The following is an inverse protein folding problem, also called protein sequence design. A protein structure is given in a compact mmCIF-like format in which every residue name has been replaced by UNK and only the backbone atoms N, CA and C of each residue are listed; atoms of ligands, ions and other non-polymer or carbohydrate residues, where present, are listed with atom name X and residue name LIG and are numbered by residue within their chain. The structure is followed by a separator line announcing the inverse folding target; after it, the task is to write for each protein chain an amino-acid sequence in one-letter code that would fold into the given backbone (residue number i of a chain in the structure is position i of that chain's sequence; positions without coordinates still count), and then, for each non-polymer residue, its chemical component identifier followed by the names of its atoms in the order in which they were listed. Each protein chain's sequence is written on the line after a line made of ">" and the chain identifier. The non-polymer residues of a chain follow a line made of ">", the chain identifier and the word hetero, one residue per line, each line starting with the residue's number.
data_IF_522752190686
#
_entry.id   IF_522752190686
#
_cell.length_a   1.000
_cell.length_b   1.000
_cell.length_c   1.000
_cell.angle_alpha   90.00
_cell.angle_beta   90.00
_cell.angle_gamma   90.00
#
_symmetry.space_group_name_H-M   'P 1'
#
loop_
_entity.id
_entity.type
_entity.pdbx_description
1 polymer ?
#
# COMPACT_ATOMS: atom_id res chain seq x y z
N UNK A 1 45.58 16.80 -12.51
CA UNK A 1 45.66 15.48 -13.78
C UNK A 1 44.84 14.40 -12.98
N UNK A 2 43.72 14.32 -13.57
CA UNK A 2 42.66 13.22 -12.77
C UNK A 2 42.26 12.17 -14.32
N UNK A 3 42.88 10.92 -14.07
CA UNK A 3 42.68 10.04 -15.00
C UNK A 3 40.88 9.81 -14.91
N UNK A 4 40.78 10.04 -16.11
CA UNK A 4 39.46 9.84 -17.53
C UNK A 4 38.98 7.77 -17.58
N UNK A 5 38.61 7.23 -16.21
CA UNK A 5 38.13 6.13 -16.19
C UNK A 5 37.08 5.47 -17.33
N UNK A 6 37.22 5.71 -18.46
CA UNK A 6 36.42 5.16 -19.46
C UNK A 6 35.62 3.63 -19.15
N UNK A 7 34.85 3.94 -18.61
CA UNK A 7 33.67 2.97 -18.50
C UNK A 7 33.01 3.06 -19.75
N UNK A 8 33.52 1.90 -20.38
CA UNK A 8 32.80 0.99 -21.51
C UNK A 8 31.58 0.16 -21.31
N UNK A 9 30.72 1.27 -21.48
CA UNK A 9 29.21 -0.12 -21.27
C UNK A 9 29.23 -1.06 -22.33
N UNK A 10 29.37 -2.07 -21.55
CA UNK A 10 29.57 -3.40 -22.57
C UNK A 10 27.67 -3.42 -22.91
N UNK A 11 27.04 -3.18 -24.01
CA UNK A 11 25.74 -2.98 -24.91
C UNK A 11 25.66 -4.75 -24.75
N UNK A 12 25.56 -5.55 -24.07
CA UNK A 12 24.55 -7.11 -24.15
C UNK A 12 23.62 -6.74 -25.01
N UNK A 13 23.55 -7.12 -26.00
CA UNK A 13 21.84 -7.16 -26.32
C UNK A 13 21.04 -8.50 -25.30
N UNK A 14 19.67 -7.74 -25.18
CA UNK A 14 19.14 -8.74 -24.18
C UNK A 14 19.54 -10.10 -24.75
N UNK A 15 19.44 -11.38 -23.87
CA UNK A 15 19.29 -12.30 -25.14
C UNK A 15 17.62 -12.48 -24.81
N UNK A 16 17.32 -13.15 -26.36
CA UNK A 16 15.69 -13.62 -26.66
C UNK A 16 15.52 -13.84 -25.25
N UNK A 17 14.26 -13.77 -24.91
CA UNK A 17 13.73 -14.76 -23.71
C UNK A 17 13.87 -15.57 -24.19
N UNK A 18 14.08 -16.71 -23.21
CA UNK A 18 14.28 -18.37 -23.53
C UNK A 18 13.07 -18.93 -23.72
N UNK A 19 12.89 -19.21 -25.27
CA UNK A 19 11.77 -19.82 -25.93
C UNK A 19 11.19 -20.87 -25.11
N UNK A 20 10.42 -21.24 -24.70
CA UNK A 20 9.83 -22.50 -23.84
C UNK A 20 10.31 -23.75 -25.02
N UNK A 21 11.19 -24.62 -24.48
CA UNK A 21 11.82 -25.79 -25.28
C UNK A 21 11.21 -26.80 -24.68
N UNK A 22 10.36 -27.50 -25.22
CA UNK A 22 9.77 -28.70 -24.43
C UNK A 22 10.16 -29.51 -25.12
N UNK A 23 11.06 -30.51 -24.08
CA UNK A 23 11.76 -31.77 -24.74
C UNK A 23 10.92 -32.55 -25.63
N UNK A 24 11.23 -33.48 -26.88
CA UNK A 24 10.09 -34.14 -27.22
C UNK A 24 10.09 -35.36 -26.27
N UNK A 25 9.28 -35.72 -25.73
CA UNK A 25 8.71 -37.17 -25.19
C UNK A 25 7.78 -37.55 -26.38
N UNK A 26 8.52 -38.90 -26.77
CA UNK A 26 7.88 -39.59 -27.95
C UNK A 26 6.62 -40.54 -27.45
N UNK A 27 5.57 -39.94 -26.42
CA UNK A 27 4.54 -40.94 -26.09
C UNK A 27 3.48 -40.82 -26.92
N UNK A 28 2.38 -41.64 -27.04
CA UNK A 28 1.55 -41.78 -27.85
C UNK A 28 0.17 -40.97 -27.08
N UNK A 29 -0.44 -39.77 -27.83
CA UNK A 29 -1.32 -39.80 -27.40
C UNK A 29 -2.44 -40.89 -27.11
N UNK A 30 -2.97 -40.52 -25.52
CA UNK A 30 -3.96 -41.12 -24.86
C UNK A 30 -5.40 -40.69 -25.47
N UNK A 31 -5.50 -41.05 -26.84
CA UNK A 31 -7.47 -40.48 -27.07
C UNK A 31 -8.62 -41.07 -26.02
N UNK A 32 -8.43 -41.98 -25.34
CA UNK A 32 -9.23 -42.12 -24.14
C UNK A 32 -9.73 -40.99 -23.22
N UNK A 33 -8.07 -40.84 -22.92
CA UNK A 33 -8.27 -39.66 -22.03
C UNK A 33 -8.72 -38.14 -22.97
N UNK A 34 -8.51 -37.79 -23.96
CA UNK A 34 -8.83 -37.08 -25.03
C UNK A 34 -10.64 -36.73 -25.03
N UNK A 35 -10.94 -37.82 -25.31
CA UNK A 35 -12.49 -38.20 -25.35
C UNK A 35 -13.30 -38.05 -24.17
N UNK A 36 -12.69 -38.36 -22.96
CA UNK A 36 -13.61 -37.70 -21.94
C UNK A 36 -13.22 -36.60 -21.69
N UNK A 37 -12.63 -35.50 -22.24
CA UNK A 37 -12.62 -34.11 -21.88
C UNK A 37 -13.83 -33.52 -22.90
N UNK A 38 -14.76 -32.85 -21.78
CA UNK A 38 -16.16 -32.23 -22.12
C UNK A 38 -15.61 -30.88 -22.56
N UNK A 39 -15.24 -30.93 -24.29
CA UNK A 39 -14.41 -29.40 -24.77
C UNK A 39 -15.98 -28.36 -24.31
N UNK A 40 -16.91 -28.17 -24.30
CA UNK A 40 -18.26 -27.25 -24.47
C UNK A 40 -17.78 -27.01 -22.59
N UNK A 41 -17.84 -27.56 -21.50
CA UNK A 41 -17.70 -27.64 -20.33
C UNK A 41 -16.15 -26.73 -19.78
N UNK A 42 -15.23 -26.56 -20.93
CA UNK A 42 -13.78 -26.21 -20.40
C UNK A 42 -14.35 -24.70 -21.13
N UNK A 43 -14.67 -24.90 -22.31
CA UNK A 43 -14.72 -23.49 -22.76
C UNK A 43 -15.74 -22.40 -22.18
N UNK A 44 -17.02 -23.08 -21.52
CA UNK A 44 -17.74 -22.30 -20.73
C UNK A 44 -17.47 -22.41 -19.31
N UNK A 45 -17.01 -23.13 -18.62
CA UNK A 45 -16.16 -22.49 -17.17
C UNK A 45 -15.26 -21.28 -17.32
N UNK A 46 -14.20 -21.49 -18.55
CA UNK A 46 -13.30 -20.52 -18.81
C UNK A 46 -11.84 -20.91 -17.76
N UNK A 47 -12.20 -21.93 -16.81
CA UNK A 47 -11.01 -22.57 -15.67
C UNK A 47 -10.12 -23.62 -15.98
N UNK A 48 -8.68 -22.65 -16.50
CA UNK A 48 -7.36 -23.57 -16.96
C UNK A 48 -6.73 -25.22 -15.92
N UNK A 49 -7.97 -24.58 -15.33
CA UNK A 49 -7.24 -26.15 -14.14
C UNK A 49 -8.19 -27.37 -14.70
N UNK A 50 -9.08 -26.99 -15.64
CA UNK A 50 -9.82 -28.59 -16.18
C UNK A 50 -8.90 -29.09 -16.85
N UNK A 51 -7.73 -28.41 -17.57
CA UNK A 51 -7.10 -28.79 -18.57
C UNK A 51 -6.10 -29.48 -18.16
N UNK A 52 -5.40 -28.99 -17.06
CA UNK A 52 -4.55 -29.68 -15.92
C UNK A 52 -4.26 -30.90 -16.38
N UNK A 53 -4.73 -31.95 -15.82
CA UNK A 53 -4.61 -33.81 -16.02
C UNK A 53 -4.54 -33.81 -17.59
N UNK A 54 -5.05 -32.71 -18.39
CA UNK A 54 -4.82 -33.02 -19.61
C UNK A 54 -3.50 -32.08 -20.21
N UNK A 55 -2.78 -31.33 -19.68
CA UNK A 55 -1.62 -30.54 -20.44
C UNK A 55 -0.22 -31.48 -20.82
N UNK A 56 -0.35 -32.40 -19.64
CA UNK A 56 0.91 -33.42 -20.38
C UNK A 56 0.82 -33.95 -21.67
N UNK A 57 -0.38 -34.39 -21.67
CA UNK A 57 -0.80 -35.40 -23.05
C UNK A 57 -1.39 -34.56 -24.05
N UNK A 58 -1.55 -33.05 -24.22
CA UNK A 58 -1.65 -32.52 -25.29
C UNK A 58 -0.76 -31.72 -25.73
N UNK A 59 0.56 -30.97 -24.64
CA UNK A 59 1.72 -30.40 -24.82
C UNK A 59 2.89 -31.50 -25.57
N UNK A 60 2.62 -33.06 -25.35
CA UNK A 60 4.12 -33.82 -26.08
C UNK A 60 3.10 -34.35 -26.64
N UNK A 61 1.98 -34.20 -27.51
CA UNK A 61 1.42 -34.78 -28.78
C UNK A 61 2.08 -35.08 -29.90
N UNK A 62 2.82 -35.61 -30.35
CA UNK A 62 3.36 -35.41 -31.80
C UNK A 62 2.46 -35.21 -33.00
N UNK A 63 2.02 -34.12 -33.57
CA UNK A 63 1.27 -33.69 -34.92
C UNK A 63 2.66 -34.76 -35.93
N UNK A 64 1.33 -35.21 -36.73
CA UNK A 64 1.99 -35.87 -38.10
C UNK A 64 2.87 -34.82 -38.86
N UNK A 65 4.05 -35.35 -39.51
CA UNK A 65 4.85 -34.25 -40.53
C UNK A 65 3.46 -33.53 -41.71
N UNK A 66 3.01 -34.46 -41.82
CA UNK A 66 2.27 -34.01 -42.53
C UNK A 66 0.94 -33.14 -42.69
N UNK A 67 1.00 -32.77 -41.16
CA UNK A 67 -0.20 -31.72 -40.79
C UNK A 67 0.73 -30.19 -40.14
N UNK A 68 1.88 -30.50 -39.75
CA UNK A 68 2.75 -29.46 -40.06
C UNK A 68 3.05 -28.47 -41.41
N UNK A 69 2.92 -29.58 -42.12
CA UNK A 69 3.41 -28.45 -43.79
C UNK A 69 2.55 -27.75 -44.65
N UNK A 70 1.20 -28.38 -44.14
CA UNK A 70 -0.18 -27.68 -44.62
C UNK A 70 -0.99 -26.40 -44.32
N UNK A 71 -0.65 -26.06 -43.02
CA UNK A 71 -0.60 -24.72 -42.73
C UNK A 71 -0.27 -23.38 -42.91
N UNK A 72 1.14 -23.70 -44.14
CA UNK A 72 1.50 -22.95 -44.62
C UNK A 72 0.89 -22.23 -45.98
N UNK A 73 0.74 -20.91 -45.67
CA UNK A 73 0.27 -20.28 -46.80
C UNK A 73 -1.11 -20.40 -47.40
N UNK A 74 -1.27 -22.00 -48.17
CA UNK A 74 -2.20 -22.52 -49.08
C UNK A 74 -3.29 -22.78 -48.89
N UNK A 75 -3.85 -23.10 -47.47
CA UNK A 75 -4.95 -23.41 -46.92
C UNK A 75 -6.11 -22.42 -46.97
N UNK A 76 -5.73 -21.46 -47.01
CA UNK A 76 -6.58 -20.35 -46.63
C UNK A 76 -7.30 -19.98 -47.54
N UNK A 77 -6.58 -19.70 -48.98
CA UNK A 77 -6.90 -19.34 -50.49
C UNK A 77 -8.11 -20.54 -51.24
N UNK A 78 -7.91 -21.73 -50.84
CA UNK A 78 -8.97 -22.64 -51.69
C UNK A 78 -10.39 -22.68 -50.55
N UNK A 79 -10.18 -22.43 -49.49
CA UNK A 79 -11.74 -22.43 -48.41
C UNK A 79 -12.53 -21.50 -49.31
N UNK A 80 -12.33 -20.25 -50.05
CA UNK A 80 -13.01 -19.32 -51.03
C UNK A 80 -13.60 -19.95 -51.97
N UNK A 81 -13.02 -21.13 -53.27
CA UNK A 81 -13.12 -21.15 -54.07
C UNK A 81 -14.19 -22.82 -54.26
N UNK A 82 -14.66 -23.49 -53.21
CA UNK A 82 -14.96 -24.83 -53.31
C UNK A 82 -16.43 -25.25 -52.27
N UNK A 83 -17.47 -24.15 -52.64
CA UNK A 83 -18.49 -24.56 -51.12
C UNK A 83 -19.38 -25.12 -51.82
N UNK A 84 -19.65 -26.08 -53.23
CA UNK A 84 -20.58 -26.87 -53.78
C UNK A 84 -20.35 -28.27 -54.18
N UNK A 85 -19.63 -29.05 -53.83
CA UNK A 85 -18.93 -30.31 -53.93
C UNK A 85 -19.06 -31.35 -52.92
N UNK A 86 -19.76 -30.85 -51.56
CA UNK A 86 -19.89 -32.25 -50.98
C UNK A 86 -20.96 -33.25 -51.53
N UNK A 87 -20.48 -33.50 -52.05
CA UNK A 87 -20.73 -35.70 -52.76
C UNK A 87 -20.81 -36.07 -51.33
N UNK A 88 -21.76 -36.78 -50.41
CA UNK A 88 -21.85 -37.61 -49.13
C UNK A 88 -20.86 -38.70 -49.77
N UNK A 89 -19.59 -39.00 -49.85
CA UNK A 89 -19.25 -40.49 -50.20
C UNK A 89 -18.51 -41.25 -48.86
N UNK A 90 -19.82 -42.28 -48.37
CA UNK A 90 -19.71 -42.13 -46.88
C UNK A 90 -19.14 -43.69 -46.89
N UNK A 91 -17.95 -43.31 -47.64
CA UNK A 91 -16.41 -44.95 -47.87
C UNK A 91 -15.30 -44.70 -47.02
N UNK A 92 -14.69 -43.70 -46.49
CA UNK A 92 -13.41 -43.64 -45.85
C UNK A 92 -13.29 -43.04 -44.62
N UNK A 93 -13.20 -43.49 -43.49
CA UNK A 93 -12.92 -43.05 -42.39
C UNK A 93 -11.64 -42.21 -41.78
N UNK A 94 -11.10 -41.59 -43.09
CA UNK A 94 -9.53 -41.34 -43.16
C UNK A 94 -9.98 -39.15 -42.80
N UNK A 95 -11.07 -39.06 -42.72
CA UNK A 95 -11.10 -37.81 -43.15
C UNK A 95 -11.15 -37.06 -41.22
N UNK A 96 -12.02 -38.19 -40.91
CA UNK A 96 -11.90 -37.88 -39.24
C UNK A 96 -10.93 -37.56 -38.25
N UNK A 97 -9.65 -38.54 -38.63
CA UNK A 97 -8.37 -38.16 -37.89
C UNK A 97 -7.52 -36.39 -38.39
N UNK A 98 -7.72 -36.12 -39.78
CA UNK A 98 -7.51 -34.94 -39.70
C UNK A 98 -7.98 -33.76 -38.96
N UNK A 99 -8.96 -34.00 -38.70
CA UNK A 99 -9.95 -32.77 -37.43
C UNK A 99 -9.31 -32.76 -36.16
N UNK A 100 -9.14 -34.49 -36.30
CA UNK A 100 -8.80 -34.62 -34.52
C UNK A 100 -7.89 -33.75 -34.04
N UNK A 101 -6.65 -34.11 -35.36
CA UNK A 101 -4.82 -33.25 -35.10
C UNK A 101 -5.02 -31.63 -34.69
N UNK A 102 -6.34 -31.06 -36.14
CA UNK A 102 -6.22 -29.73 -35.38
C UNK A 102 -6.81 -29.72 -33.93
N UNK A 103 -7.71 -29.97 -34.01
CA UNK A 103 -7.95 -30.02 -32.57
C UNK A 103 -7.15 -29.90 -31.56
N UNK A 104 -6.08 -30.84 -31.21
CA UNK A 104 -5.18 -31.13 -30.86
C UNK A 104 -4.22 -30.13 -30.62
N UNK A 105 -3.89 -29.10 -31.86
CA UNK A 105 -2.92 -28.04 -31.91
C UNK A 105 -4.04 -27.07 -31.33
N UNK A 106 -5.04 -26.62 -31.41
CA UNK A 106 -5.67 -25.55 -30.75
C UNK A 106 -5.55 -25.39 -28.87
N UNK A 107 -5.67 -26.83 -29.32
CA UNK A 107 -5.64 -26.87 -27.44
C UNK A 107 -4.00 -27.02 -27.08
N UNK A 108 -3.10 -27.36 -27.64
CA UNK A 108 -2.04 -26.96 -27.36
C UNK A 108 -1.34 -25.79 -27.27
N UNK A 109 -1.97 -24.80 -28.44
CA UNK A 109 -1.97 -23.74 -28.52
C UNK A 109 -2.65 -22.87 -27.47
N UNK A 110 -3.26 -23.47 -26.68
CA UNK A 110 -4.47 -22.49 -25.55
C UNK A 110 -3.70 -23.19 -24.34
N UNK A 111 -3.38 -24.17 -24.45
CA UNK A 111 -2.79 -24.43 -23.60
C UNK A 111 -0.54 -23.46 -23.01
N UNK A 112 -0.07 -23.42 -24.49
CA UNK A 112 1.13 -22.57 -24.33
C UNK A 112 0.74 -20.99 -24.27
N UNK A 113 -0.95 -20.33 -24.49
CA UNK A 113 -1.26 -19.15 -24.18
C UNK A 113 -1.34 -19.40 -22.75
N UNK A 114 -2.24 -19.95 -22.21
CA UNK A 114 -2.41 -19.93 -20.80
C UNK A 114 -1.13 -20.57 -19.63
N UNK A 115 -0.10 -21.28 -19.89
CA UNK A 115 1.41 -20.89 -19.12
C UNK A 115 1.96 -19.62 -19.57
N UNK A 116 2.07 -19.10 -20.87
CA UNK A 116 2.51 -17.57 -21.09
C UNK A 116 1.65 -16.69 -20.17
N UNK A 117 0.78 -16.81 -20.15
CA UNK A 117 -0.22 -15.91 -19.32
C UNK A 117 -0.32 -16.19 -17.36
N UNK A 118 -0.02 -17.12 -17.22
CA UNK A 118 0.19 -17.93 -15.86
C UNK A 118 1.86 -17.25 -15.50
N UNK A 119 2.73 -17.13 -16.42
CA UNK A 119 4.67 -17.01 -16.40
C UNK A 119 4.29 -15.19 -16.09
N UNK A 120 3.41 -14.51 -16.69
CA UNK A 120 3.51 -13.04 -16.82
C UNK A 120 2.81 -12.64 -15.33
N UNK A 121 1.81 -13.27 -14.90
CA UNK A 121 0.58 -13.15 -13.75
C UNK A 121 2.18 -13.19 -12.78
N UNK A 122 2.69 -14.31 -12.88
CA UNK A 122 4.06 -14.62 -11.52
C UNK A 122 4.92 -13.67 -11.39
N UNK A 123 5.29 -12.93 -12.77
CA UNK A 123 5.98 -11.70 -12.48
C UNK A 123 5.57 -10.55 -12.04
N UNK A 124 4.23 -9.91 -12.34
CA UNK A 124 3.75 -8.91 -11.89
C UNK A 124 3.43 -9.10 -10.42
N UNK A 125 2.96 -10.24 -9.94
CA UNK A 125 2.77 -11.26 -8.64
C UNK A 125 4.16 -10.55 -7.94
N UNK A 126 5.22 -11.10 -8.10
CA UNK A 126 6.83 -10.73 -7.81
C UNK A 126 6.82 -9.50 -7.56
N UNK A 127 6.16 -8.46 -9.03
CA UNK A 127 6.65 -6.89 -8.60
C UNK A 127 5.72 -6.04 -7.60
N UNK A 128 4.53 -6.88 -7.66
CA UNK A 128 3.81 -6.29 -6.52
C UNK A 128 4.18 -6.75 -5.14
N UNK A 129 4.65 -7.71 -5.23
CA UNK A 129 4.72 -8.31 -3.72
C UNK A 129 6.48 -7.75 -3.24
N UNK A 130 7.04 -6.99 -4.10
CA UNK A 130 8.38 -6.57 -3.79
C UNK A 130 8.14 -5.05 -3.62
N UNK A 131 6.76 -4.30 -4.04
CA UNK A 131 6.41 -3.22 -4.01
C UNK A 131 5.51 -3.08 -2.79
N UNK A 132 5.05 -3.90 -2.09
CA UNK A 132 4.38 -3.83 -0.68
C UNK A 132 5.32 -3.95 0.24
N UNK A 133 6.29 -4.86 0.13
CA UNK A 133 7.49 -5.23 1.17
C UNK A 133 8.29 -3.51 1.00
N UNK A 134 8.28 -2.80 -0.26
CA UNK A 134 8.88 -1.76 0.31
C UNK A 134 7.97 -0.52 1.08
N UNK A 135 6.66 -0.90 0.54
CA UNK A 135 5.67 -0.21 0.94
C UNK A 135 5.40 -0.19 2.83
N UNK A 136 5.61 -1.53 3.72
CA UNK A 136 5.46 -1.55 4.59
C UNK A 136 7.16 -1.37 5.34
N UNK A 137 8.13 -1.69 4.59
CA UNK A 137 10.03 -0.77 5.36
C UNK A 137 9.18 0.73 5.52
N UNK A 138 8.92 1.14 4.58
CA UNK A 138 8.36 3.42 4.59
C UNK A 138 7.65 3.55 5.69
N UNK A 139 6.24 2.68 5.87
CA UNK A 139 5.38 2.54 7.51
C UNK A 139 6.29 2.58 8.55
N UNK A 140 7.41 1.54 8.42
CA UNK A 140 7.94 1.29 9.74
C UNK A 140 8.75 2.27 10.21
N UNK A 141 9.50 2.52 9.08
CA UNK A 141 10.51 4.09 9.22
C UNK A 141 9.87 5.24 9.31
N UNK A 142 8.30 5.28 8.87
CA UNK A 142 7.66 6.53 9.26
C UNK A 142 7.33 6.24 11.12
N UNK A 143 6.65 5.16 11.47
CA UNK A 143 6.27 4.97 12.20
C UNK A 143 7.44 5.30 13.54
N UNK A 144 9.31 5.03 13.27
CA UNK A 144 10.00 4.95 13.94
C UNK A 144 10.28 6.58 14.36
N UNK A 145 10.24 7.49 12.91
CA UNK A 145 10.41 8.53 13.17
C UNK A 145 9.11 9.31 13.77
N UNK A 146 7.95 8.91 13.80
CA UNK A 146 7.13 9.71 15.00
C UNK A 146 7.15 9.42 16.08
N UNK A 147 7.56 7.92 16.71
CA UNK A 147 8.22 7.34 17.72
C UNK A 147 9.64 8.45 18.39
N UNK A 148 10.56 8.96 17.51
CA UNK A 148 12.07 10.35 17.87
C UNK A 148 11.06 11.38 17.88
N UNK A 149 10.19 11.85 17.02
CA UNK A 149 9.47 12.87 17.20
C UNK A 149 8.91 13.22 18.86
N UNK A 150 7.64 11.90 18.99
CA UNK A 150 7.14 12.47 20.48
C UNK A 150 7.87 12.14 21.89
N UNK A 151 9.07 11.86 21.34
CA UNK A 151 9.66 11.60 22.48
C UNK A 151 10.65 13.07 22.83
N UNK A 152 11.33 13.45 21.79
CA UNK A 152 11.91 15.26 21.57
C UNK A 152 10.74 16.12 21.96
N UNK A 153 9.39 15.75 21.57
CA UNK A 153 8.55 16.43 22.19
C UNK A 153 7.99 16.46 23.71
N UNK A 154 8.66 15.45 24.51
CA UNK A 154 8.07 14.89 26.02
C UNK A 154 9.65 15.39 26.46
N UNK A 155 10.50 15.77 25.86
CA UNK A 155 12.10 16.28 26.54
C UNK A 155 11.86 17.80 26.80
N UNK A 156 10.76 18.24 25.79
CA UNK A 156 10.58 19.53 25.17
C UNK A 156 9.44 20.22 26.37
N UNK A 157 8.82 19.61 26.61
CA UNK A 157 7.78 19.39 27.63
C UNK A 157 8.50 19.08 29.10
N UNK A 158 9.05 18.69 29.75
CA UNK A 158 10.00 18.36 30.49
C UNK A 158 10.92 19.57 30.93
N UNK A 159 11.54 20.32 29.69
CA UNK A 159 11.89 21.65 29.76
C UNK A 159 11.60 22.62 30.29
N UNK A 160 10.25 22.81 29.39
CA UNK A 160 9.37 24.27 29.57
C UNK A 160 8.87 24.07 31.71
N UNK A 161 8.69 22.86 31.80
CA UNK A 161 8.25 22.53 33.36
C UNK A 161 9.42 23.46 34.24
N UNK A 162 10.29 22.75 33.81
CA UNK A 162 11.26 23.24 35.08
C UNK A 162 11.43 24.57 34.83
N UNK A 163 11.55 25.45 33.33
CA UNK A 163 11.39 26.68 33.23
C UNK A 163 10.18 27.33 34.15
N UNK A 164 9.04 26.85 34.10
CA UNK A 164 7.88 27.46 34.91
C UNK A 164 8.50 26.90 36.18
N UNK A 165 8.79 26.02 36.93
CA UNK A 165 9.46 25.71 38.24
C UNK A 165 10.04 27.09 38.48
N UNK A 166 11.41 27.24 37.79
CA UNK A 166 12.29 28.25 38.56
C UNK A 166 11.71 29.78 38.22
N UNK A 167 10.51 29.83 37.17
CA UNK A 167 10.02 31.49 37.11
C UNK A 167 9.19 31.48 38.41
N UNK A 168 8.07 30.52 38.69
CA UNK A 168 7.26 30.55 40.15
C UNK A 168 8.47 30.16 41.30
N UNK A 169 9.43 30.02 41.95
CA UNK A 169 10.38 29.83 43.16
C UNK A 169 10.96 31.40 42.82
N UNK A 170 11.35 32.38 41.63
CA UNK A 170 11.85 33.48 41.18
C UNK A 170 10.79 34.37 41.76
N UNK A 171 9.23 34.42 41.47
CA UNK A 171 8.09 34.92 41.97
C UNK A 171 8.00 34.78 43.06
N UNK A 172 8.15 34.19 44.04
CA UNK A 172 8.45 33.84 45.24
C UNK A 172 9.62 34.47 46.17
N UNK A 173 10.48 34.33 45.60
CA UNK A 173 11.36 35.39 45.97
C UNK A 173 11.32 36.56 46.00
N UNK A 174 10.83 37.06 44.78
CA UNK A 174 10.60 38.84 44.85
C UNK A 174 9.24 38.97 45.86
N UNK A 175 8.31 37.87 45.67
CA UNK A 175 7.47 38.06 47.70
C UNK A 175 7.73 38.71 48.55
N UNK A 176 9.22 38.18 48.95
CA UNK A 176 9.65 37.75 49.79
C UNK A 176 10.55 39.01 49.91
N UNK A 177 11.13 39.98 48.60
CA UNK A 177 12.11 40.72 48.89
C UNK A 177 11.19 41.94 49.34
N UNK A 178 10.11 42.23 49.11
CA UNK A 178 8.86 43.46 49.11
C UNK A 178 8.88 43.76 47.60
N UNK A 179 8.98 43.58 46.89
CA UNK A 179 8.99 43.55 45.41
C UNK A 179 7.22 44.24 45.61
N UNK A 180 6.79 45.03 44.83
CA UNK A 180 5.75 45.80 44.69
C UNK A 180 4.51 44.69 44.33
N UNK A 181 3.14 43.92 45.16
CA UNK A 181 2.61 43.36 44.67
C UNK A 181 1.94 43.06 43.49
N UNK A 182 1.92 44.63 42.73
CA UNK A 182 1.35 44.42 41.02
C UNK A 182 2.71 44.03 40.46
N UNK A 183 3.68 43.50 40.77
CA UNK A 183 4.86 43.08 39.49
C UNK A 183 4.57 41.68 39.87
N UNK A 184 4.63 40.60 40.91
CA UNK A 184 4.81 39.72 41.44
C UNK A 184 3.20 39.01 40.86
N UNK A 185 2.12 40.29 40.73
CA UNK A 185 0.70 39.32 40.05
C UNK A 185 0.68 39.47 38.40
N UNK A 186 1.69 40.30 38.11
CA UNK A 186 2.04 40.35 36.66
C UNK A 186 2.44 39.33 36.03
N UNK A 187 3.84 38.86 36.78
CA UNK A 187 4.72 37.64 36.52
C UNK A 187 3.39 36.56 36.74
N UNK A 188 2.29 36.40 38.13
CA UNK A 188 2.13 35.11 37.88
C UNK A 188 0.55 34.86 36.84
N UNK A 189 0.07 35.80 36.44
CA UNK A 189 -0.49 36.20 35.39
C UNK A 189 -0.04 35.79 33.83
N UNK A 190 1.39 36.23 33.26
CA UNK A 190 1.80 35.50 32.31
C UNK A 190 2.12 34.46 32.66
N UNK A 191 2.53 34.05 33.52
CA UNK A 191 2.83 32.66 33.25
C UNK A 191 1.56 31.59 32.99
N UNK A 192 0.44 31.91 34.11
CA UNK A 192 -0.66 31.50 33.99
C UNK A 192 -1.06 31.30 32.56
N UNK A 193 -1.45 32.40 31.33
CA UNK A 193 -1.88 32.33 30.15
C UNK A 193 -0.68 32.34 29.17
N UNK A 194 0.36 32.00 30.13
CA UNK A 194 1.35 31.03 28.89
C UNK A 194 1.55 29.54 28.91
N UNK A 195 0.71 29.13 29.91
CA UNK A 195 0.41 27.82 30.29
C UNK A 195 -0.73 27.02 29.79
N UNK A 196 -2.07 28.02 29.71
CA UNK A 196 -2.95 28.28 28.97
C UNK A 196 -3.12 27.92 27.85
N UNK A 197 -2.22 28.75 27.20
CA UNK A 197 -1.81 29.02 25.47
C UNK A 197 -0.81 27.79 24.90
N UNK A 198 -0.31 27.36 25.97
CA UNK A 198 0.56 25.44 25.47
C UNK A 198 -0.77 24.55 25.28
N UNK A 199 -1.51 24.28 26.68
CA UNK A 199 -2.12 23.26 26.71
C UNK A 199 -3.29 23.51 25.46
N UNK A 200 -3.75 24.94 25.27
CA UNK A 200 -4.70 25.08 23.92
C UNK A 200 -4.03 24.63 22.55
N UNK A 201 -2.93 25.04 22.14
CA UNK A 201 -2.11 24.29 21.53
C UNK A 201 -1.55 22.77 21.54
N UNK A 202 -1.73 22.23 22.43
CA UNK A 202 -1.62 20.63 22.53
C UNK A 202 -2.97 20.17 22.78
N UNK A 203 -3.68 20.57 22.94
CA UNK A 203 -5.37 20.01 22.07
C UNK A 203 -5.74 20.04 21.10
N UNK A 204 -5.48 21.31 20.40
CA UNK A 204 -6.04 21.63 19.12
C UNK A 204 -4.94 20.57 18.12
N UNK A 205 -3.48 20.46 18.86
CA UNK A 205 -2.69 19.23 17.69
C UNK A 205 -3.44 17.55 17.56
N UNK A 206 -3.89 17.09 19.34
CA UNK A 206 -4.74 15.86 19.48
C UNK A 206 -6.21 15.87 18.63
N UNK A 207 -6.62 17.21 18.32
CA UNK A 207 -7.79 16.49 17.41
C UNK A 207 -7.97 16.98 16.34
N UNK A 208 -6.38 17.59 15.56
CA UNK A 208 -6.17 17.71 14.45
C UNK A 208 -5.43 16.12 13.92
N UNK A 209 -5.06 15.56 14.34
CA UNK A 209 -4.49 14.15 14.11
C UNK A 209 -5.40 12.91 13.94
N UNK A 210 -6.43 13.46 14.49
CA UNK A 210 -7.63 12.08 14.24
C UNK A 210 -7.45 10.90 15.72
N UNK A 211 -6.71 10.99 16.67
CA UNK A 211 -6.52 10.42 17.36
C UNK A 211 -7.90 10.90 18.76
N UNK A 212 -8.66 11.67 18.16
CA UNK A 212 -10.01 11.89 18.48
C UNK A 212 -10.87 11.04 18.26
N UNK A 213 -11.13 9.65 18.48
CA UNK A 213 -12.96 8.70 18.00
C UNK A 213 -14.04 10.29 18.93
N UNK A 214 -14.49 10.54 17.94
CA UNK A 214 -15.44 11.36 18.11
C UNK A 214 -16.36 10.35 18.43
N UNK A 215 -16.11 10.14 20.21
CA UNK A 215 -17.30 9.76 20.95
C UNK A 215 -18.67 10.82 20.93
N UNK A 216 -19.39 11.15 20.33
CA UNK A 216 -20.34 11.89 19.85
C UNK A 216 -22.22 10.81 20.18
N UNK A 217 -21.72 9.88 21.08
CA UNK A 217 -22.73 9.69 21.74
C UNK A 217 -23.57 10.17 23.04
N UNK A 218 -23.84 11.27 23.15
CA UNK A 218 -24.68 12.17 24.30
C UNK A 218 -25.66 10.42 24.82
N UNK A 219 -25.19 9.74 25.73
CA UNK A 219 -25.80 8.84 26.73
C UNK A 219 -25.06 9.03 27.94
N UNK A 220 -25.77 9.35 29.15
CA UNK A 220 -25.92 9.57 30.44
C UNK A 220 -25.59 8.71 31.30
N UNK A 221 -24.29 7.73 31.21
CA UNK A 221 -23.72 6.64 32.29
C UNK A 221 -22.65 6.28 32.02
N UNK A 222 -21.83 7.09 31.59
CA UNK A 222 -20.38 6.63 31.08
C UNK A 222 -19.56 7.27 32.14
N UNK A 223 -19.44 8.09 32.94
CA UNK A 223 -18.41 8.27 33.51
C UNK A 223 -17.18 7.90 34.63
N UNK A 224 -17.55 6.04 34.39
CA UNK A 224 -17.17 4.83 35.25
C UNK A 224 -16.22 4.31 33.80
N UNK A 225 -16.23 4.03 32.46
CA UNK A 225 -15.31 3.44 31.91
C UNK A 225 -14.32 3.74 31.40
N UNK A 226 -14.12 5.35 31.20
CA UNK A 226 -13.02 6.06 30.68
C UNK A 226 -12.38 5.93 31.69
N UNK A 227 -12.52 5.97 33.12
CA UNK A 227 -11.28 5.79 33.98
C UNK A 227 -10.28 4.61 34.12
N UNK A 228 -10.31 3.54 33.50
CA UNK A 228 -10.18 2.38 33.04
C UNK A 228 -8.75 1.83 31.97
N UNK A 229 -8.39 2.81 30.99
CA UNK A 229 -7.19 3.05 30.45
C UNK A 229 -5.83 3.64 31.59
N UNK A 230 -6.10 2.18 32.46
CA UNK A 230 -4.94 2.26 33.62
C UNK A 230 -3.72 2.07 33.11
N UNK A 231 -2.80 2.45 32.54
CA UNK A 231 -1.74 2.62 31.86
C UNK A 231 -0.78 0.86 32.81
N UNK A 232 -1.18 -0.15 32.25
CA UNK A 232 -0.64 -1.48 33.03
C UNK A 232 1.12 -0.86 33.29
N UNK A 233 1.12 -1.21 34.59
CA UNK A 233 2.77 -0.89 34.82
C UNK A 233 3.47 -2.03 35.12
N UNK A 234 4.70 -2.21 34.71
CA UNK A 234 5.27 -3.22 34.82
C UNK A 234 6.19 -2.90 35.98
N UNK A 235 6.20 -4.20 36.54
CA UNK A 235 7.63 -4.36 37.95
C UNK A 235 8.81 -4.23 37.24
N UNK A 236 9.59 -3.32 37.82
CA UNK A 236 11.15 -3.67 37.00
C UNK A 236 12.51 -5.17 37.10
N UNK A 237 12.42 -5.57 38.75
CA UNK A 237 12.76 -6.69 39.62
C UNK A 237 12.47 -8.27 38.81
N UNK A 238 10.93 -8.40 38.00
CA UNK A 238 10.44 -9.42 37.99
C UNK A 238 9.44 -9.41 36.42
N UNK A 239 9.55 -8.07 36.24
CA UNK A 239 8.90 -7.61 34.61
C UNK A 239 7.46 -8.21 34.51
N UNK A 240 6.64 -8.37 36.02
CA UNK A 240 4.89 -8.88 35.82
C UNK A 240 4.48 -7.39 35.50
N UNK A 241 3.41 -7.27 34.72
CA UNK A 241 2.67 -6.48 34.42
C UNK A 241 1.40 -6.25 35.83
N UNK A 242 1.04 -5.06 35.87
CA UNK A 242 -0.37 -4.08 37.56
C UNK A 242 -1.22 -3.48 36.34
N UNK A 243 -2.52 -4.05 36.69
CA UNK A 243 -3.67 -3.28 36.28
C UNK A 243 -4.17 -1.58 36.94
N UNK A 244 -2.81 -1.68 38.07
CA UNK A 244 -3.03 -0.79 39.43
C UNK A 244 -1.41 -0.62 40.09
N UNK A 245 -1.33 0.90 40.54
CA UNK A 245 0.35 0.80 41.25
C UNK A 245 -0.56 0.46 42.51
N UNK A 246 -1.28 0.39 43.02
CA UNK A 246 -1.52 -0.36 44.58
C UNK A 246 -1.51 -1.87 44.43
N UNK A 247 -1.16 -2.46 43.28
CA UNK A 247 -1.41 -4.08 42.91
C UNK A 247 -0.07 -4.31 42.93
N UNK A 248 1.06 -3.54 42.01
CA UNK A 248 2.35 -3.10 41.99
C UNK A 248 3.39 -2.87 43.23
N UNK A 249 2.47 -2.12 43.74
CA UNK A 249 3.35 -1.50 45.42
C UNK A 249 3.18 -2.82 46.39
N UNK A 250 2.08 -3.51 46.30
CA UNK A 250 1.55 -4.56 47.36
C UNK A 250 3.06 -6.07 46.72
N UNK A 251 2.96 -5.95 45.18
CA UNK A 251 4.02 -6.94 44.57
C UNK A 251 5.09 -6.64 45.25
N UNK A 252 5.73 -5.43 45.10
CA UNK A 252 7.31 -4.87 45.87
C UNK A 252 7.33 -5.45 47.06
N UNK A 253 6.16 -5.14 48.03
CA UNK A 253 6.51 -5.24 49.38
C UNK A 253 6.48 -6.63 49.92
N UNK A 254 5.53 -7.67 49.21
CA UNK A 254 5.42 -9.49 49.21
C UNK A 254 6.86 -10.36 48.36
N UNK A 255 6.80 -9.75 47.38
CA UNK A 255 8.17 -9.97 46.26
C UNK A 255 9.40 -9.72 46.43
N UNK A 256 9.40 -8.54 46.74
CA UNK A 256 11.05 -7.99 46.47
C UNK A 256 10.82 -7.12 48.30
N UNK A 257 11.26 -7.73 49.40
CA UNK A 257 10.93 -7.34 50.45
C UNK A 257 12.76 -7.14 50.88
N UNK A 258 13.22 -5.72 50.53
CA UNK A 258 14.36 -5.56 50.18
C UNK A 258 15.01 -4.26 50.11
N UNK A 259 14.35 -3.74 48.79
CA UNK A 259 14.45 -3.31 47.89
C UNK A 259 14.13 -2.04 47.76
N UNK A 260 12.64 -2.16 48.63
CA UNK A 260 12.10 -0.33 49.18
C UNK A 260 12.48 0.19 49.70
N UNK A 261 13.96 0.72 49.83
CA UNK A 261 15.32 1.07 50.65
C UNK A 261 15.49 2.38 49.96
N UNK A 262 14.86 3.37 49.90
CA UNK A 262 14.84 5.10 49.31
C UNK A 262 15.46 5.12 48.19
N UNK A 263 15.39 5.07 46.80
CA UNK A 263 15.55 6.10 45.68
C UNK A 263 15.21 7.21 46.16
N UNK A 264 16.24 7.90 47.47
CA UNK A 264 16.37 8.97 47.81
C UNK A 264 17.63 9.58 46.70
N UNK A 265 16.50 10.00 45.19
CA UNK A 265 17.17 10.83 44.38
C UNK A 265 18.08 12.26 45.05
N UNK A 266 19.68 11.90 45.25
CA UNK A 266 20.48 12.95 44.99
C UNK A 266 20.39 13.91 46.84
N UNK A 267 20.94 13.54 47.76
CA UNK A 267 21.26 14.41 48.87
C UNK A 267 22.74 15.20 48.01
N UNK A 268 22.64 16.78 47.90
CA UNK A 268 24.02 16.85 47.04
C UNK A 268 25.04 16.45 48.83
N UNK A 269 26.28 16.25 48.53
CA UNK A 269 27.03 16.27 49.63
C UNK A 269 27.09 17.63 50.32
N UNK A 270 26.18 18.32 51.28
CA UNK A 270 26.64 19.00 52.00
C UNK A 270 27.98 19.44 52.67
N UNK A 271 28.62 20.48 51.91
CA UNK A 271 29.53 21.47 51.93
C UNK A 271 29.63 21.75 53.59
N UNK A 272 30.60 21.02 54.39
CA UNK A 272 31.13 21.57 55.75
C UNK A 272 31.69 23.13 55.47
N UNK A 273 31.09 23.56 55.98
CA UNK A 273 31.75 25.23 55.98
C UNK A 273 33.44 24.68 56.85
N UNK A 274 34.73 24.56 56.38
CA UNK A 274 35.78 24.62 57.39
C UNK A 274 35.82 25.54 57.85
N UNK A 275 35.66 25.55 59.31
CA UNK A 275 36.05 27.04 60.21
C UNK A 275 37.37 26.67 60.38
N UNK A 276 38.52 27.33 60.19
CA UNK A 276 39.93 27.55 60.19
C UNK A 276 39.70 29.46 60.96
N UNK A 277 39.66 29.05 62.29
CA UNK A 277 40.26 30.11 62.92
C UNK A 277 41.64 30.06 63.08
N UNK A 278 42.35 31.12 62.43
CA UNK A 278 43.71 31.42 63.36
C UNK A 278 43.91 33.27 62.46
N UNK A 279 43.73 33.91 63.40
CA UNK A 279 44.01 34.86 63.56
C UNK A 279 45.59 34.91 63.32
N UNK A 280 46.23 35.34 62.25
CA UNK A 280 47.64 35.61 62.34
C UNK A 280 47.80 37.14 62.18
N UNK A 281 47.84 38.34 62.84
CA UNK A 281 48.19 39.71 62.47
C UNK A 281 49.38 39.48 61.33
N UNK A 282 49.02 40.19 60.28
CA UNK A 282 50.17 40.46 59.59
C UNK A 282 50.17 42.34 59.31
N UNK A 283 51.20 42.80 58.66
CA UNK A 283 51.45 43.89 58.94
C UNK A 283 50.61 44.76 58.05
N UNK A 284 50.05 45.73 58.51
CA UNK A 284 49.61 46.75 57.36
C UNK A 284 50.93 47.39 56.63
N UNK A 285 50.79 46.76 54.96
CA UNK A 285 51.73 47.03 54.11
C UNK A 285 50.85 47.04 52.93
N UNK A 286 50.84 48.12 52.34
CA UNK A 286 50.71 48.56 50.56
C UNK A 286 49.40 48.30 49.94
N UNK A 287 48.13 49.06 50.98
CA UNK A 287 47.36 49.66 49.88
C UNK A 287 47.08 49.41 48.61
N UNK A 288 48.09 49.54 47.83
CA UNK A 288 47.91 50.19 46.53
C UNK A 288 48.19 48.77 45.41
N UNK A 289 48.88 47.91 45.81
CA UNK A 289 49.32 46.29 45.33
C UNK A 289 47.94 45.60 45.18
N UNK A 290 47.13 45.90 46.12
CA UNK A 290 45.79 45.16 46.07
C UNK A 290 44.37 45.77 45.67
N UNK A 291 44.59 47.20 45.31
CA UNK A 291 43.75 47.49 44.45
C UNK A 291 43.90 47.37 43.18
N UNK A 292 45.10 46.76 42.79
CA UNK A 292 45.94 46.86 41.27
C UNK A 292 44.91 45.38 41.14
N UNK A 293 45.40 44.48 42.26
CA UNK A 293 44.77 43.20 41.64
C UNK A 293 43.54 42.93 41.28
N UNK A 294 42.49 43.68 42.38
CA UNK A 294 40.96 43.85 42.55
C UNK A 294 40.64 44.52 41.28
N UNK A 295 41.50 45.71 40.41
CA UNK A 295 40.70 45.90 39.19
C UNK A 295 41.18 44.97 38.08
N UNK A 296 42.72 44.31 38.18
CA UNK A 296 42.73 43.49 37.31
C UNK A 296 41.80 42.13 37.03
N UNK A 297 41.30 41.55 38.66
CA UNK A 297 40.61 40.91 38.59
C UNK A 297 39.06 41.12 38.16
N UNK A 298 38.30 42.12 38.03
CA UNK A 298 37.42 42.85 37.89
C UNK A 298 37.43 42.87 36.09
N UNK A 299 38.67 43.45 35.10
CA UNK A 299 38.73 43.39 34.12
C UNK A 299 38.73 41.87 33.52
N UNK A 300 39.01 40.97 34.22
CA UNK A 300 39.18 39.96 33.70
C UNK A 300 37.88 39.13 33.86
N UNK A 301 36.96 39.32 34.63
CA UNK A 301 35.63 38.51 35.26
C UNK A 301 34.71 39.33 33.74
N UNK A 302 34.59 41.04 33.69
CA UNK A 302 34.12 41.53 32.54
C UNK A 302 34.61 41.16 30.90
N UNK A 303 35.52 40.34 30.67
CA UNK A 303 36.40 39.93 29.77
C UNK A 303 35.38 38.48 29.50
N UNK A 304 35.58 38.09 30.46
CA UNK A 304 34.71 36.37 30.59
C UNK A 304 33.37 36.40 30.34
N UNK A 305 32.68 37.47 30.79
CA UNK A 305 31.45 37.68 30.85
C UNK A 305 31.03 38.64 29.02
N UNK A 306 31.44 39.08 28.56
CA UNK A 306 31.60 39.26 27.47
C UNK A 306 32.12 38.51 26.40
N UNK A 307 33.08 37.67 26.48
CA UNK A 307 33.05 35.94 26.04
C UNK A 307 31.55 34.88 25.64
N UNK A 308 31.37 35.02 27.03
CA UNK A 308 30.53 34.06 27.37
C UNK A 308 28.98 34.99 26.50
N UNK A 309 28.70 36.30 26.82
CA UNK A 309 27.75 37.28 26.10
C UNK A 309 27.69 36.55 24.15
N UNK A 310 29.08 36.71 24.01
CA UNK A 310 29.12 36.47 22.48
C UNK A 310 28.80 34.84 22.30
N UNK A 311 29.51 33.83 23.11
CA UNK A 311 29.41 32.79 22.61
C UNK A 311 27.60 32.31 23.12
N UNK A 312 26.71 32.89 23.87
CA UNK A 312 25.19 33.17 24.07
C UNK A 312 24.76 33.50 22.55
N UNK A 313 25.30 34.52 22.04
CA UNK A 313 24.35 35.09 20.84
C UNK A 313 24.83 34.44 19.78
N UNK A 314 26.17 33.58 19.53
CA UNK A 314 26.63 32.45 18.27
C UNK A 314 25.59 30.82 18.31
N UNK A 315 25.64 30.58 19.65
CA UNK A 315 24.48 29.86 19.84
C UNK A 315 22.78 29.82 19.76
N UNK A 316 22.69 31.06 20.24
CA UNK A 316 21.48 31.62 19.72
C UNK A 316 21.63 31.81 17.70
N UNK A 317 21.78 31.89 17.19
CA UNK A 317 22.36 32.25 15.69
C UNK A 317 21.85 30.92 15.02
N UNK A 318 23.03 29.93 15.22
CA UNK A 318 22.88 28.64 15.13
C UNK A 318 21.59 27.72 15.53
N UNK A 319 21.01 27.94 16.59
CA UNK A 319 19.77 27.42 16.75
C UNK A 319 18.88 27.95 15.72
N UNK A 320 18.53 28.94 15.97
CA UNK A 320 17.61 30.10 15.00
C UNK A 320 17.88 29.25 13.57
N UNK A 321 18.91 28.86 12.79
CA UNK A 321 19.32 28.52 11.53
C UNK A 321 18.71 26.96 11.29
N UNK A 322 18.76 26.17 12.70
CA UNK A 322 18.44 25.17 12.72
C UNK A 322 16.72 24.70 13.05
N UNK A 323 16.39 26.04 13.62
CA UNK A 323 14.88 26.34 13.61
C UNK A 323 14.59 26.12 12.25
N UNK A 324 14.92 27.03 11.59
CA UNK A 324 14.26 27.75 10.17
C UNK A 324 14.73 26.67 9.07
N UNK A 325 16.14 25.69 9.18
CA UNK A 325 15.87 24.30 8.50
C UNK A 325 14.57 23.37 8.82
N UNK A 326 14.38 22.89 9.88
CA UNK A 326 13.36 22.32 10.01
C UNK A 326 11.73 23.29 9.86
N UNK A 327 11.76 24.11 9.75
CA UNK A 327 10.64 24.54 9.54
C UNK A 327 10.54 24.48 7.64
N UNK A 328 11.21 24.79 7.08
CA UNK A 328 11.80 24.39 5.84
C UNK A 328 11.45 23.01 5.18
N UNK A 329 12.24 21.97 5.77
CA UNK A 329 11.56 20.79 6.09
C UNK A 329 10.61 20.24 6.41
N UNK A 330 9.69 20.18 7.29
CA UNK A 330 8.35 20.56 8.05
C UNK A 330 7.47 20.83 6.64
N UNK A 331 7.62 22.33 6.03
CA UNK A 331 6.51 22.58 4.83
C UNK A 331 7.08 21.82 3.46
N UNK A 332 8.41 21.18 3.30
CA UNK A 332 8.60 20.41 2.10
C UNK A 332 7.78 18.61 2.17
N UNK A 333 7.65 18.27 3.45
CA UNK A 333 7.00 17.14 4.17
C UNK A 333 5.42 17.12 3.62
N UNK A 334 4.84 18.16 4.08
CA UNK A 334 3.37 19.19 4.00
C UNK A 334 2.89 18.93 2.42
N UNK A 335 4.10 19.32 1.47
CA UNK A 335 3.49 19.54 0.15
C UNK A 335 3.47 18.43 -0.17
N UNK A 336 4.56 17.25 0.01
CA UNK A 336 4.36 15.71 -0.41
C UNK A 336 3.59 15.01 0.12
N UNK A 337 2.89 14.95 1.07
CA UNK A 337 1.64 14.70 1.82
C UNK A 337 -0.08 15.04 1.18
N UNK A 338 0.61 16.83 0.81
CA UNK A 338 -0.95 16.80 -0.12
C UNK A 338 -0.64 16.25 -1.15
N UNK A 339 -0.11 16.15 -1.85
CA UNK A 339 0.46 15.76 -3.53
C UNK A 339 0.07 14.15 -3.35
N UNK A 340 0.74 13.38 -2.13
CA UNK A 340 0.20 12.25 -2.28
C UNK A 340 -1.14 12.21 -1.87
N UNK A 341 -2.02 12.64 -1.72
CA UNK A 341 -3.51 13.23 -0.86
C UNK A 341 -3.90 12.95 -2.20
N UNK A 342 -3.87 13.60 -2.79
CA UNK A 342 -4.23 14.40 -4.49
C UNK A 342 -4.08 13.13 -5.54
N UNK A 343 -3.15 12.11 -5.43
CA UNK A 343 -2.60 11.14 -6.28
C UNK A 343 -3.71 10.29 -5.88
N UNK A 344 -3.62 10.18 -4.25
CA UNK A 344 -4.71 8.85 -4.26
C UNK A 344 -6.34 9.39 -4.49
N UNK A 345 -6.94 10.56 -4.21
CA UNK A 345 -8.13 10.90 -4.66
C UNK A 345 -8.68 10.17 -5.90
N UNK A 346 -7.21 10.81 -7.32
CA UNK A 346 -7.06 10.51 -8.54
C UNK A 346 -7.44 9.09 -8.85
N UNK A 347 -6.45 7.87 -7.90
CA UNK A 347 -6.63 7.06 -8.09
C UNK A 347 -7.87 6.06 -8.16
N UNK A 348 -8.61 6.62 -6.55
CA UNK A 348 -9.72 6.55 -6.16
C UNK A 348 -11.02 6.83 -7.06
N UNK A 349 -11.07 7.57 -7.91
CA UNK A 349 -11.60 8.14 -8.73
C UNK A 349 -11.62 7.24 -9.98
N UNK A 350 -10.21 6.94 -10.47
CA UNK A 350 -10.31 6.29 -11.12
C UNK A 350 -10.76 4.80 -11.22
N UNK A 351 -10.56 4.12 -10.14
CA UNK A 351 -11.39 2.66 -9.55
C UNK A 351 -12.84 2.71 -9.91
N UNK A 352 -13.70 4.17 -9.63
CA UNK A 352 -14.91 3.79 -9.45
C UNK A 352 -15.54 4.22 -10.92
N UNK A 353 -14.66 5.07 -11.49
CA UNK A 353 -14.91 4.92 -13.27
C UNK A 353 -15.15 3.37 -13.52
N UNK A 354 -13.69 2.76 -13.48
CA UNK A 354 -13.93 1.46 -13.62
C UNK A 354 -14.71 0.47 -13.43
N UNK A 355 -15.21 0.61 -12.01
CA UNK A 355 -16.21 -0.04 -11.56
C UNK A 355 -18.16 0.21 -12.40
N UNK A 356 -18.02 1.70 -12.53
CA UNK A 356 -19.05 2.12 -13.12
C UNK A 356 -18.89 1.50 -15.13
N UNK A 357 -18.07 1.39 -15.42
CA UNK A 357 -17.76 0.38 -16.64
C UNK A 357 -18.08 -0.92 -16.31
N UNK A 358 -17.42 -1.31 -15.41
CA UNK A 358 -17.64 -2.88 -15.87
C UNK A 358 -19.07 -3.43 -15.05
N UNK A 359 -19.77 -2.41 -13.92
CA UNK A 359 -21.22 -2.36 -14.02
C UNK A 359 -21.87 -2.37 -15.31
N UNK A 360 -22.00 -1.49 -16.00
CA UNK A 360 -22.26 -1.55 -17.83
C UNK A 360 -22.17 -2.34 -18.56
N UNK A 361 -20.81 -2.77 -18.25
CA UNK A 361 -20.76 -4.18 -19.29
C UNK A 361 -20.88 -5.37 -18.70
N UNK A 362 -21.81 -5.77 -17.63
CA UNK A 362 -22.18 -6.68 -17.15
C UNK A 362 -24.03 -6.95 -16.97
N UNK A 363 -24.83 -5.65 -16.74
CA UNK A 363 -25.60 -5.41 -17.37
C UNK A 363 -25.87 -5.60 -18.84
N UNK A 364 -25.50 -4.79 -19.77
CA UNK A 364 -25.38 -5.14 -21.29
C UNK A 364 -24.99 -7.17 -21.53
N UNK A 365 -24.71 -7.68 -21.03
CA UNK A 365 -23.95 -9.08 -20.85
C UNK A 365 -25.50 -9.60 -20.62
N UNK A 366 -26.12 -9.24 -19.42
CA UNK A 366 -27.22 -9.96 -18.64
C UNK A 366 -28.82 -10.12 -19.79
N UNK A 367 -28.63 -8.56 -20.19
CA UNK A 367 -29.76 -8.07 -21.29
C UNK A 367 -29.75 -9.20 -22.93
N UNK A 368 -28.10 -9.02 -22.99
CA UNK A 368 -28.10 -9.93 -24.08
C UNK A 368 -28.08 -11.51 -23.69
N UNK A 369 -27.68 -12.31 -22.59
CA UNK A 369 -28.38 -13.86 -22.29
C UNK A 369 -29.53 -13.97 -22.21
N UNK A 370 -30.49 -12.77 -21.88
CA UNK A 370 -32.30 -12.60 -21.86
C UNK A 370 -32.37 -12.93 -23.08
N UNK A 371 -31.67 -11.69 -23.93
CA UNK A 371 -32.55 -11.92 -25.59
C UNK A 371 -32.22 -13.62 -26.05
N UNK A 372 -31.16 -14.16 -25.72
CA UNK A 372 -31.08 -15.24 -25.79
C UNK A 372 -31.69 -16.45 -25.76
N UNK A 373 -32.24 -15.89 -24.23
CA UNK A 373 -33.10 -16.81 -23.50
C UNK A 373 -35.30 -17.10 -24.38
N UNK A 374 -34.79 -15.41 -24.99
CA UNK A 374 -36.29 -15.59 -25.78
C UNK A 374 -36.24 -15.81 -27.43
N UNK A 375 -34.70 -15.75 -28.26
CA UNK A 375 -34.82 -16.68 -29.29
C UNK A 375 -34.83 -18.04 -29.15
N UNK A 376 -34.49 -18.59 -27.68
CA UNK A 376 -34.31 -20.14 -27.84
C UNK A 376 -35.56 -20.86 -27.91
N UNK A 377 -36.58 -19.56 -27.38
CA UNK A 377 -38.03 -20.06 -26.33
C UNK A 377 -38.60 -19.94 -28.13
N UNK A 378 -38.20 -19.06 -28.84
CA UNK A 378 -39.03 -18.87 -30.59
C UNK A 378 -38.62 -20.03 -31.40
N UNK A 379 -37.27 -20.20 -30.97
CA UNK A 379 -36.98 -21.95 -31.84
C UNK A 379 -37.89 -22.94 -31.50
N UNK A 380 -37.74 -23.46 -29.85
CA UNK A 380 -38.57 -24.57 -29.29
C UNK A 380 -40.14 -24.37 -30.04
N UNK A 381 -40.79 -23.18 -29.76
CA UNK A 381 -42.09 -23.44 -30.62
C UNK A 381 -41.98 -23.26 -31.91
N UNK A 382 -41.46 -22.82 -32.84
CA UNK A 382 -41.34 -23.19 -34.42
C UNK A 382 -41.16 -24.24 -34.29
N UNK A 383 -40.00 -25.39 -33.42
CA UNK A 383 -39.97 -27.03 -33.90
C UNK A 383 -41.17 -27.29 -33.19
N UNK A 384 -41.57 -27.06 -32.79
CA UNK A 384 -43.05 -27.49 -32.16
C UNK A 384 -44.22 -27.46 -33.02
N UNK A 385 -44.22 -26.13 -33.45
CA UNK A 385 -45.44 -26.19 -34.75
C UNK A 385 -44.96 -26.99 -35.76
N UNK A 386 -43.73 -26.76 -36.43
CA UNK A 386 -43.40 -28.01 -37.61
C UNK A 386 -43.56 -29.79 -37.21
N UNK A 387 -43.62 -29.96 -35.83
CA UNK A 387 -43.89 -31.18 -35.50
C UNK A 387 -45.45 -31.62 -35.89
N UNK A 388 -46.35 -30.67 -35.08
CA UNK A 388 -47.84 -30.60 -35.37
C UNK A 388 -48.24 -30.74 -36.79
N UNK A 389 -47.30 -29.43 -37.74
CA UNK A 389 -47.70 -29.57 -38.99
C UNK A 389 -47.47 -30.91 -39.91
N UNK A 390 -46.10 -31.97 -39.47
CA UNK A 390 -45.79 -33.03 -40.25
C UNK A 390 -46.87 -33.76 -39.38
N UNK A 391 -48.01 -34.01 -38.27
CA UNK A 391 -48.25 -34.69 -38.00
C UNK A 391 -50.09 -34.71 -38.13
N UNK A 392 -49.91 -33.90 -38.70
CA UNK A 392 -51.26 -33.18 -39.39
C UNK A 392 -52.03 -34.19 -40.66
N UNK A 393 -51.06 -34.93 -41.38
CA UNK A 393 -50.99 -35.65 -42.19
C UNK A 393 -51.27 -35.10 -43.18
N UNK A 394 -51.45 -33.58 -43.86
CA UNK A 394 -51.70 -32.95 -45.00
C UNK A 394 -50.58 -33.31 -45.61
N UNK A 395 -50.56 -34.51 -46.74
CA UNK A 395 -49.86 -34.19 -47.64
C UNK A 395 -49.81 -33.08 -48.40
N UNK A 396 -49.06 -32.07 -48.13
CA UNK A 396 -49.23 -31.02 -48.98
C UNK A 396 -48.28 -31.40 -50.74
N UNK A 397 -49.00 -31.99 -51.19
CA UNK A 397 -48.72 -32.73 -52.49
C UNK A 397 -47.34 -31.66 -53.05
N UNK A 398 -46.11 -32.18 -53.22
CA UNK A 398 -44.93 -31.67 -53.57
C UNK A 398 -45.18 -31.55 -55.06
N UNK A 399 -45.94 -29.73 -55.07
CA UNK A 399 -45.03 -29.12 -56.22
C UNK A 399 -43.56 -29.15 -56.58
N UNK A 400 -43.52 -28.80 -58.02
CA UNK A 400 -41.78 -29.35 -58.01
C UNK A 400 -41.49 -27.46 -57.48
N UNK A 401 -40.18 -27.82 -56.58
CA UNK A 401 -39.26 -26.64 -56.21
C UNK A 401 -39.16 -25.91 -57.38
N UNK A 402 -39.91 -24.49 -57.60
CA UNK A 402 -39.34 -23.72 -58.51
C UNK A 402 -38.86 -22.77 -57.88
N UNK A 403 -37.42 -22.72 -58.43
CA UNK A 403 -36.23 -21.55 -57.92
C UNK A 403 -36.58 -20.52 -57.49
N UNK A 404 -36.92 -20.62 -55.98
CA UNK A 404 -36.77 -19.62 -55.55
C UNK A 404 -35.58 -18.80 -55.42
N UNK A 405 -35.81 -17.78 -56.59
CA UNK A 405 -34.68 -16.62 -56.39
C UNK A 405 -34.29 -16.41 -54.76
N UNK A 406 -33.17 -15.91 -54.86
CA UNK A 406 -32.66 -15.87 -53.21
C UNK A 406 -33.71 -14.42 -53.16
N UNK A 407 -33.74 -14.14 -52.33
CA UNK A 407 -34.49 -12.55 -51.99
C UNK A 407 -32.88 -11.47 -51.75
N UNK A 408 -32.81 -10.86 -52.68
CA UNK A 408 -31.73 -9.77 -52.68
C UNK A 408 -31.37 -9.28 -51.50
N UNK A 409 -33.15 -8.95 -51.17
CA UNK A 409 -32.90 -8.31 -49.92
C UNK A 409 -32.06 -8.89 -48.70
N UNK A 410 -32.19 -10.16 -48.48
CA UNK A 410 -31.69 -10.94 -47.47
C UNK A 410 -30.19 -11.04 -47.60
N UNK A 411 -29.56 -11.21 -49.04
CA UNK A 411 -28.38 -11.32 -49.67
C UNK A 411 -27.85 -9.97 -49.33
N UNK A 412 -28.19 -8.69 -49.37
CA UNK A 412 -27.59 -7.63 -49.11
C UNK A 412 -27.25 -7.10 -47.66
N UNK A 413 -28.43 -7.40 -46.84
CA UNK A 413 -28.33 -7.58 -45.24
C UNK A 413 -27.19 -8.37 -44.38
N UNK A 414 -27.38 -9.31 -45.10
CA UNK A 414 -26.06 -10.87 -44.75
C UNK A 414 -24.52 -9.59 -45.44
N UNK A 415 -24.54 -9.00 -46.37
CA UNK A 415 -23.27 -8.41 -46.72
C UNK A 415 -22.63 -7.12 -45.81
N UNK A 416 -24.20 -6.40 -45.88
CA UNK A 416 -23.93 -4.97 -44.57
C UNK A 416 -23.56 -5.63 -43.22
N UNK A 417 -23.98 -6.73 -42.69
CA UNK A 417 -23.70 -6.88 -41.46
C UNK A 417 -22.14 -7.69 -40.81
N UNK A 418 -22.23 -7.90 -42.74
CA UNK A 418 -20.09 -8.86 -42.92
C UNK A 418 -19.30 -7.24 -42.64
N UNK A 419 -19.65 -6.50 -43.14
CA UNK A 419 -18.79 -5.28 -43.52
C UNK A 419 -18.73 -4.51 -42.21
N UNK A 420 -19.87 -4.70 -41.11
CA UNK A 420 -19.78 -3.69 -39.86
C UNK A 420 -18.84 -4.38 -39.08
N UNK A 421 -18.87 -6.00 -38.95
CA UNK A 421 -17.92 -6.65 -38.17
C UNK A 421 -16.88 -6.47 -38.78
N UNK A 422 -16.20 -6.51 -40.01
CA UNK A 422 -15.01 -6.20 -40.07
C UNK A 422 -13.92 -4.79 -39.45
N UNK A 423 -15.37 -3.82 -39.96
CA UNK A 423 -14.59 -2.34 -39.27
C UNK A 423 -14.86 -2.45 -37.86
N UNK A 424 -15.07 -3.28 -36.81
CA UNK A 424 -15.48 -3.04 -35.43
C UNK A 424 -14.05 -4.37 -35.08
N UNK A 425 -13.61 -5.93 -35.73
CA UNK A 425 -11.97 -6.41 -35.96
C UNK A 425 -11.17 -5.55 -36.10
N UNK A 426 -10.84 -4.29 -36.75
CA UNK A 426 -9.57 -3.56 -37.09
C UNK A 426 -9.63 -2.27 -36.38
N UNK A 427 -10.55 -2.24 -35.23
CA UNK A 427 -10.56 -1.21 -33.61
C UNK A 427 -10.04 -1.54 -32.42
N UNK A 428 -9.80 -3.48 -32.27
CA UNK A 428 -9.52 -4.14 -31.27
C UNK A 428 -7.21 -4.26 -31.28
#
# INVERSE_FOLDING_TARGET
>A
MKTSSSRRANNRVPAAPPRFCWRERTEKVNWRMLRALHLPDVIKRGDPSVLEPYVLHLTFARLPVSTASVAGADAMENVHRGANRYRYDEGDGTYDQRNAWFIVRIFQLATEYLLFMRSRDGTVLETMKKELELCERDCEEFVARTAKWKERARSGDKQVQKLHQVLQNVAKLLQIQGATPSSVATIETLLTELVSRQKKRNSHYRIANGDGEEDDLEGDDSEDEQKRIKEARQCFYCGKMFASAVYLKKHHLRRHPGENKELRLNEFPKYKPRQHANSTSAPIEDNGSREKTLRQMLLQVEHALQDHQESLRSLAKEETVKIQHFYEQLHAENQLAEEIKASRIQAEKKVEETQQQLGMILQEKEDAVAQLGDLKEQIQFLDLKRKMEIQSGIHSSVLPVSSVKPDISMTLEIKRLEQTLDLNRGKS
#
